data_IF_339466675007
#
_entry.id   IF_339466675007
#
_cell.length_a   1.000
_cell.length_b   1.000
_cell.length_c   1.000
_cell.angle_alpha   90.00
_cell.angle_beta   90.00
_cell.angle_gamma   90.00
#
_symmetry.space_group_name_H-M   'P 1'
#
loop_
_entity.id
_entity.type
_entity.pdbx_description
1 polymer ?
#
# COMPACT_ATOMS: atom_id res chain seq x y z
N UNK A 1 76.73 15.05 -9.73
CA UNK A 1 75.92 15.98 -11.02
C UNK A 1 75.51 14.24 -12.08
N UNK A 2 74.34 13.62 -11.25
CA UNK A 2 73.21 13.05 -11.86
C UNK A 2 72.29 12.46 -11.03
N UNK A 3 71.47 13.30 -11.31
CA UNK A 3 69.83 13.38 -10.58
C UNK A 3 69.08 14.47 -11.51
N UNK A 4 68.42 13.48 -12.84
CA UNK A 4 67.57 14.12 -13.45
C UNK A 4 67.45 13.24 -14.29
N UNK A 5 65.74 13.12 -14.65
CA UNK A 5 65.45 11.68 -15.23
C UNK A 5 64.55 10.89 -14.96
N UNK A 6 63.35 11.12 -13.81
CA UNK A 6 62.46 9.91 -13.68
C UNK A 6 61.28 10.73 -13.34
N UNK A 7 60.90 11.65 -14.09
CA UNK A 7 59.42 11.99 -14.41
C UNK A 7 58.87 11.53 -15.78
N UNK A 8 59.14 10.82 -16.56
CA UNK A 8 58.47 9.82 -17.70
C UNK A 8 57.22 9.56 -17.20
N UNK A 9 55.81 9.95 -18.22
CA UNK A 9 54.54 9.50 -18.59
C UNK A 9 53.24 9.58 -17.56
N UNK A 10 53.13 10.30 -16.92
CA UNK A 10 51.66 10.67 -16.21
C UNK A 10 50.55 11.41 -17.35
N UNK A 11 50.99 11.21 -18.42
CA UNK A 11 50.20 12.09 -19.55
C UNK A 11 49.33 10.94 -20.52
N UNK A 12 48.51 10.59 -20.03
CA UNK A 12 47.91 9.67 -20.12
C UNK A 12 46.43 10.66 -20.65
N UNK A 13 46.07 11.12 -21.93
CA UNK A 13 45.07 11.74 -21.79
C UNK A 13 43.92 11.80 -21.51
N UNK A 14 43.74 12.47 -20.24
CA UNK A 14 42.55 12.25 -19.15
C UNK A 14 41.83 13.46 -19.93
N UNK A 15 40.46 12.18 -21.07
CA UNK A 15 39.56 13.42 -21.88
C UNK A 15 38.73 13.94 -21.11
N UNK A 16 38.49 15.21 -20.93
CA UNK A 16 37.59 15.71 -19.76
C UNK A 16 36.15 15.15 -19.83
N UNK A 17 35.32 14.94 -18.67
CA UNK A 17 34.49 14.21 -18.39
C UNK A 17 33.38 15.12 -19.08
N UNK A 18 32.49 14.30 -19.80
CA UNK A 18 31.35 15.19 -20.28
C UNK A 18 30.44 14.75 -19.97
N UNK A 19 29.46 16.22 -20.20
CA UNK A 19 27.67 15.94 -19.72
C UNK A 19 27.10 14.89 -20.16
N UNK A 20 26.86 13.97 -19.33
CA UNK A 20 25.78 12.91 -20.22
C UNK A 20 24.65 12.86 -21.13
N UNK A 21 24.09 14.39 -20.87
CA UNK A 21 22.68 14.70 -21.70
C UNK A 21 23.50 15.43 -22.74
N UNK A 22 23.73 16.71 -22.81
CA UNK A 22 24.46 17.78 -23.76
C UNK A 22 25.96 17.76 -24.23
N UNK A 23 26.85 16.77 -23.45
CA UNK A 23 28.02 16.44 -23.92
C UNK A 23 29.07 17.56 -24.00
N UNK A 24 28.40 18.55 -23.15
CA UNK A 24 29.58 20.15 -22.87
C UNK A 24 30.72 19.74 -21.38
N UNK A 25 31.52 19.80 -21.58
CA UNK A 25 32.73 19.75 -20.97
C UNK A 25 32.03 19.50 -19.08
N UNK A 26 32.38 19.14 -18.49
CA UNK A 26 32.12 19.10 -17.10
C UNK A 26 33.81 18.63 -16.19
N UNK A 27 33.44 19.60 -14.99
CA UNK A 27 34.42 19.55 -14.10
C UNK A 27 34.54 18.15 -13.23
N UNK A 28 35.89 17.85 -12.68
CA UNK A 28 35.92 16.43 -11.82
C UNK A 28 34.70 16.59 -11.17
N UNK A 29 34.38 17.26 -9.90
CA UNK A 29 33.18 17.64 -8.79
C UNK A 29 31.83 17.39 -9.51
N UNK A 30 31.85 18.24 -11.06
CA UNK A 30 30.79 17.85 -11.27
C UNK A 30 30.39 16.28 -11.72
N UNK A 31 31.12 15.50 -11.93
CA UNK A 31 31.21 14.09 -12.46
C UNK A 31 30.80 13.98 -11.11
N UNK A 32 31.05 14.04 -9.98
CA UNK A 32 30.74 12.92 -8.66
C UNK A 32 29.25 13.62 -8.26
N UNK A 33 29.33 15.11 -8.46
CA UNK A 33 27.90 15.54 -8.19
C UNK A 33 27.89 16.80 -8.88
N UNK A 34 26.74 16.70 -9.56
CA UNK A 34 25.44 16.42 -9.48
C UNK A 34 25.58 14.85 -10.35
N UNK A 35 26.34 14.60 -11.04
CA UNK A 35 26.83 13.79 -12.16
C UNK A 35 26.16 14.50 -13.88
N UNK A 36 26.13 15.47 -13.94
CA UNK A 36 25.73 16.59 -14.93
C UNK A 36 26.03 17.66 -15.04
N UNK A 37 25.99 18.54 -16.05
CA UNK A 37 26.15 20.22 -16.45
C UNK A 37 25.72 21.12 -15.74
N UNK A 38 24.98 21.20 -14.69
CA UNK A 38 24.21 22.09 -13.76
C UNK A 38 23.14 22.69 -15.11
N UNK A 39 23.13 22.72 -15.95
CA UNK A 39 22.36 23.38 -17.05
C UNK A 39 20.60 22.92 -17.04
N UNK A 40 19.84 23.61 -16.85
CA UNK A 40 18.63 23.33 -16.50
C UNK A 40 17.91 22.25 -17.48
N UNK A 41 18.19 22.01 -18.55
CA UNK A 41 17.81 20.90 -19.54
C UNK A 41 18.46 19.42 -19.04
N UNK A 42 19.68 19.83 -19.00
CA UNK A 42 20.09 18.42 -17.90
C UNK A 42 19.74 18.13 -17.09
N UNK A 43 19.66 19.06 -15.67
CA UNK A 43 19.01 18.78 -14.64
C UNK A 43 17.73 17.69 -14.80
N UNK A 44 16.71 18.65 -15.54
CA UNK A 44 15.59 17.99 -15.69
C UNK A 44 15.74 16.38 -16.50
N UNK A 45 16.60 16.39 -17.12
CA UNK A 45 16.81 14.93 -17.89
C UNK A 45 17.12 13.97 -16.81
N UNK A 46 18.35 14.48 -16.01
CA UNK A 46 18.80 13.47 -14.82
C UNK A 46 17.41 13.71 -13.99
N UNK A 47 17.11 14.45 -13.40
CA UNK A 47 15.62 13.81 -12.91
C UNK A 47 14.59 12.53 -13.26
N UNK A 48 14.38 12.92 -14.59
CA UNK A 48 13.37 12.08 -15.03
C UNK A 48 14.11 10.62 -15.56
N UNK A 49 15.45 10.47 -15.95
CA UNK A 49 16.21 9.19 -15.76
C UNK A 49 16.37 8.92 -14.61
N UNK A 50 16.45 9.31 -13.51
CA UNK A 50 16.47 8.80 -12.06
C UNK A 50 14.89 8.17 -11.75
N UNK A 51 14.33 9.36 -11.80
CA UNK A 51 12.46 8.54 -11.65
C UNK A 51 12.39 7.11 -12.37
N UNK A 52 12.78 7.08 -14.13
CA UNK A 52 11.99 5.96 -14.75
C UNK A 52 13.18 5.07 -14.47
N UNK A 53 14.47 5.13 -13.74
CA UNK A 53 15.33 3.88 -13.66
C UNK A 53 14.69 3.56 -12.41
N UNK A 54 13.90 4.37 -10.87
CA UNK A 54 13.43 3.57 -10.33
C UNK A 54 12.07 3.18 -10.35
N UNK A 55 11.52 3.47 -11.63
CA UNK A 55 10.49 3.03 -11.61
C UNK A 55 10.63 1.50 -12.41
N UNK A 56 11.31 1.04 -13.31
CA UNK A 56 12.18 0.12 -13.89
C UNK A 56 11.99 -0.98 -13.09
N UNK A 57 13.69 -0.44 -12.06
CA UNK A 57 13.73 -1.38 -11.27
C UNK A 57 12.97 -1.83 -10.02
N UNK A 58 11.93 -0.81 -9.84
CA UNK A 58 10.90 -1.98 -8.91
C UNK A 58 9.73 -2.54 -9.82
N UNK A 59 9.59 -2.61 -10.77
CA UNK A 59 8.49 -3.25 -11.66
C UNK A 59 9.92 -4.57 -11.82
N UNK A 60 11.01 -4.52 -12.19
CA UNK A 60 11.88 -5.78 -12.08
C UNK A 60 11.48 -6.42 -10.58
N UNK A 61 11.80 -5.52 -9.70
CA UNK A 61 11.72 -6.70 -7.85
C UNK A 61 10.20 -7.03 -8.24
N UNK A 62 9.28 -6.34 -8.56
CA UNK A 62 7.83 -7.11 -8.77
C UNK A 62 8.07 -7.85 -9.33
N UNK A 63 8.77 -8.66 -10.34
CA UNK A 63 8.62 -9.44 -11.43
C UNK A 63 8.78 -10.26 -11.02
N UNK A 64 10.46 -10.50 -10.09
CA UNK A 64 10.82 -11.25 -9.37
C UNK A 64 10.28 -11.62 -8.08
N UNK A 65 9.76 -11.29 -7.31
CA UNK A 65 8.85 -11.64 -6.38
C UNK A 65 7.27 -12.34 -6.80
N UNK A 66 6.78 -11.78 -8.16
CA UNK A 66 5.80 -12.61 -8.58
C UNK A 66 5.66 -13.90 -8.64
N UNK A 67 7.71 -14.30 -9.95
CA UNK A 67 8.27 -15.57 -10.19
C UNK A 67 8.18 -16.17 -8.71
N UNK A 68 9.00 -15.96 -7.96
CA UNK A 68 9.50 -16.56 -6.83
C UNK A 68 7.79 -17.19 -5.96
N UNK A 69 7.26 -15.86 -5.88
CA UNK A 69 5.95 -16.72 -5.42
C UNK A 69 5.33 -17.49 -5.97
N UNK A 70 5.26 -17.54 -7.15
CA UNK A 70 4.48 -19.05 -8.39
C UNK A 70 5.18 -19.82 -7.67
N UNK A 71 6.48 -20.13 -7.86
CA UNK A 71 7.38 -21.42 -7.68
C UNK A 71 6.77 -21.78 -6.42
N UNK A 72 7.08 -21.05 -5.23
CA UNK A 72 6.87 -21.48 -3.92
C UNK A 72 5.98 -21.65 -3.81
N UNK A 73 4.45 -21.59 -4.36
CA UNK A 73 2.91 -21.69 -4.03
C UNK A 73 2.21 -22.39 -5.45
N UNK A 74 3.02 -23.20 -6.21
CA UNK A 74 2.50 -23.82 -7.32
C UNK A 74 1.49 -24.30 -6.82
N UNK A 75 0.86 -25.01 -5.86
CA UNK A 75 0.17 -25.79 -5.50
C UNK A 75 -1.18 -25.71 -4.86
N UNK A 76 -0.53 -24.53 -4.22
CA UNK A 76 -1.92 -23.46 -3.64
C UNK A 76 -2.54 -22.96 -5.48
N UNK A 77 -1.93 -22.37 -6.27
CA UNK A 77 -2.37 -22.02 -7.69
C UNK A 77 -3.15 -22.88 -8.14
N UNK A 78 -3.03 -24.08 -8.12
CA UNK A 78 -3.61 -25.25 -8.69
C UNK A 78 -5.06 -25.26 -8.06
N UNK A 79 -4.82 -25.19 -6.98
CA UNK A 79 -5.87 -24.98 -6.03
C UNK A 79 -6.67 -23.89 -6.33
N UNK A 80 -6.22 -22.54 -6.40
CA UNK A 80 -7.05 -21.40 -6.80
C UNK A 80 -7.82 -21.30 -8.25
N UNK A 81 -7.07 -22.13 -8.90
CA UNK A 81 -7.19 -22.43 -10.63
C UNK A 81 -8.46 -23.40 -10.55
N UNK A 82 -8.39 -24.80 -9.80
CA UNK A 82 -9.60 -25.31 -9.75
C UNK A 82 -10.79 -24.79 -8.96
N UNK A 83 -10.81 -23.55 -8.27
CA UNK A 83 -11.63 -23.39 -7.35
C UNK A 83 -12.79 -22.02 -8.33
N UNK A 84 -11.84 -21.49 -9.19
CA UNK A 84 -12.14 -20.38 -9.88
C UNK A 84 -12.76 -21.04 -11.63
N UNK A 85 -12.77 -22.34 -11.78
CA UNK A 85 -12.85 -23.08 -13.27
C UNK A 85 -11.99 -22.45 -14.02
N UNK A 86 -10.85 -22.80 -14.00
CA UNK A 86 -10.06 -21.90 -15.00
C UNK A 86 -8.61 -23.24 -15.16
N UNK A 87 -7.71 -22.78 -16.38
CA UNK A 87 -6.45 -23.25 -16.28
C UNK A 87 -5.55 -22.24 -15.54
N UNK A 88 -4.38 -23.05 -14.95
CA UNK A 88 -3.19 -22.50 -13.76
C UNK A 88 -2.79 -20.78 -14.87
N UNK A 89 -2.58 -21.61 -16.29
CA UNK A 89 -2.16 -20.39 -17.15
C UNK A 89 -2.79 -19.35 -17.49
N UNK A 90 -3.97 -19.20 -16.82
CA UNK A 90 -5.35 -18.37 -17.17
C UNK A 90 -5.38 -17.65 -16.14
N UNK A 91 -4.53 -17.36 -14.69
CA UNK A 91 -4.86 -17.10 -13.54
C UNK A 91 -3.71 -15.50 -13.71
N UNK A 92 -4.33 -14.78 -14.06
CA UNK A 92 -3.53 -13.66 -13.14
C UNK A 92 -2.86 -13.31 -11.80
N UNK A 93 -1.58 -13.11 -11.34
CA UNK A 93 -0.72 -13.34 -9.96
C UNK A 93 -0.44 -12.37 -9.60
N UNK A 94 -0.87 -11.81 -8.53
CA UNK A 94 -0.59 -10.64 -7.97
C UNK A 94 0.40 -11.16 -6.76
N UNK A 95 1.21 -10.27 -6.07
CA UNK A 95 1.87 -10.40 -5.35
C UNK A 95 1.94 -9.18 -4.33
N UNK A 96 1.42 -9.05 -2.56
CA UNK A 96 1.29 -7.94 -2.26
C UNK A 96 2.13 -8.40 -0.66
N UNK A 97 2.48 -7.41 0.01
CA UNK A 97 3.08 -8.19 1.04
C UNK A 97 2.09 -8.35 2.22
N UNK A 98 3.12 -9.50 2.84
CA UNK A 98 2.11 -9.75 4.39
C UNK A 98 2.55 -9.39 5.77
N UNK A 99 1.17 -8.40 6.52
CA UNK A 99 1.36 -8.34 7.51
C UNK A 99 2.15 -9.87 8.48
N UNK A 100 3.09 -9.71 9.33
CA UNK A 100 4.06 -10.81 10.17
C UNK A 100 4.42 -10.08 11.21
N UNK A 101 3.41 -9.19 11.64
CA UNK A 101 3.31 -8.76 13.47
C UNK A 101 2.87 -9.40 14.15
N UNK A 102 3.49 -9.70 15.41
CA UNK A 102 2.39 -10.39 16.61
C UNK A 102 1.27 -9.73 16.47
N UNK A 103 0.49 -10.85 16.80
CA UNK A 103 -1.03 -10.58 17.39
C UNK A 103 -0.92 -10.55 18.59
N UNK A 104 -1.77 -9.60 19.61
CA UNK A 104 -1.20 -9.95 20.87
C UNK A 104 -2.47 -8.60 21.28
N UNK A 105 -3.35 -9.16 23.04
CA UNK A 105 -4.11 -8.50 23.25
C UNK A 105 -3.99 -6.69 23.19
N UNK A 106 -5.16 -6.62 22.85
CA UNK A 106 -5.78 -4.83 22.80
C UNK A 106 -5.37 -4.15 23.85
N UNK A 107 -3.98 -3.35 23.90
CA UNK A 107 -3.31 -2.77 25.06
C UNK A 107 -4.97 -1.96 25.70
N UNK A 108 -5.11 -2.15 27.46
CA UNK A 108 -6.41 -1.42 27.68
C UNK A 108 -6.23 0.21 27.39
N UNK A 109 -4.72 0.61 27.55
CA UNK A 109 -4.43 2.29 27.16
C UNK A 109 -5.27 2.46 26.01
N UNK A 110 -4.74 1.73 25.13
CA UNK A 110 -5.08 2.30 23.31
C UNK A 110 -6.37 2.23 23.29
N UNK A 111 -7.74 1.34 23.87
CA UNK A 111 -8.62 1.00 23.73
C UNK A 111 -9.32 2.40 24.62
N UNK A 112 -8.34 2.92 25.60
CA UNK A 112 -9.06 4.17 26.12
C UNK A 112 -9.28 5.13 25.33
N UNK A 113 -7.86 5.53 25.36
CA UNK A 113 -7.40 6.56 24.47
C UNK A 113 -7.73 6.46 23.16
N UNK A 114 -8.04 5.42 22.09
CA UNK A 114 -9.13 5.25 20.96
C UNK A 114 -10.34 5.92 21.54
N UNK A 115 -11.34 5.15 22.49
CA UNK A 115 -12.59 5.78 22.95
C UNK A 115 -12.52 6.96 23.43
N UNK A 116 -11.82 8.13 24.40
CA UNK A 116 -11.80 9.29 24.29
C UNK A 116 -11.71 10.45 23.06
N UNK A 117 -10.74 9.68 21.81
CA UNK A 117 -10.84 10.32 20.21
C UNK A 117 -12.20 10.20 19.97
N UNK A 118 -12.46 8.99 19.88
CA UNK A 118 -13.89 9.02 18.89
C UNK A 118 -14.94 9.57 19.75
N UNK A 119 -15.51 9.69 21.28
CA UNK A 119 -16.48 10.39 21.83
C UNK A 119 -16.48 12.01 21.38
N UNK A 120 -15.15 12.51 21.87
CA UNK A 120 -15.04 13.63 20.76
C UNK A 120 -15.20 13.85 19.70
N UNK A 121 -14.89 13.83 18.25
CA UNK A 121 -14.84 13.63 17.25
C UNK A 121 -16.34 13.34 16.57
N UNK A 122 -17.20 12.15 17.71
CA UNK A 122 -18.46 12.21 17.89
C UNK A 122 -19.46 13.42 18.20
N UNK A 123 -18.87 13.83 19.22
CA UNK A 123 -19.48 15.30 19.96
C UNK A 123 -19.63 16.35 18.95
N UNK A 124 -18.46 16.71 18.59
CA UNK A 124 -18.37 17.72 17.79
C UNK A 124 -18.95 17.74 15.95
N UNK A 125 -19.23 16.23 15.85
CA UNK A 125 -19.69 15.92 14.94
C UNK A 125 -21.38 16.54 15.13
N UNK A 126 -22.07 15.82 15.55
CA UNK A 126 -23.27 15.84 16.60
C UNK A 126 -23.78 17.07 16.61
N UNK A 127 -22.84 18.29 17.23
CA UNK A 127 -22.47 19.86 17.10
C UNK A 127 -23.05 20.30 16.57
N UNK A 128 -22.26 20.07 15.41
CA UNK A 128 -22.81 20.77 13.79
C UNK A 128 -24.10 20.88 13.30
N UNK A 129 -24.84 19.68 13.60
CA UNK A 129 -26.44 19.45 13.24
C UNK A 129 -26.82 19.10 11.64
N UNK A 130 -27.37 19.10 11.30
CA UNK A 130 -28.19 18.83 10.12
C UNK A 130 -27.61 19.68 8.83
N UNK A 131 -26.81 20.76 8.99
CA UNK A 131 -26.44 21.71 7.87
C UNK A 131 -24.83 20.77 7.37
N UNK A 132 -24.25 20.69 8.52
CA UNK A 132 -22.84 19.82 8.16
C UNK A 132 -22.95 18.42 7.44
N UNK A 133 -24.30 17.91 7.97
CA UNK A 133 -24.96 16.32 6.92
C UNK A 133 -24.71 16.53 5.43
N UNK A 134 -25.41 17.69 5.16
CA UNK A 134 -26.30 17.94 3.97
C UNK A 134 -24.98 18.70 3.13
N UNK A 135 -23.81 18.96 3.89
CA UNK A 135 -22.48 19.90 3.17
C UNK A 135 -21.50 18.76 3.18
N UNK A 136 -21.57 17.55 4.23
CA UNK A 136 -20.65 16.35 4.35
C UNK A 136 -20.43 16.08 3.04
N UNK A 137 -19.81 16.23 1.67
CA UNK A 137 -19.50 15.17 0.34
C UNK A 137 -19.41 14.05 1.19
N UNK A 138 -19.96 13.25 0.71
CA UNK A 138 -20.25 11.96 0.63
C UNK A 138 -18.95 11.35 -0.02
N UNK A 139 -18.43 11.31 1.20
CA UNK A 139 -17.06 10.59 0.77
C UNK A 139 -17.09 9.63 -0.10
N UNK A 140 -16.23 9.48 -1.57
CA UNK A 140 -16.04 8.81 -2.37
C UNK A 140 -16.25 6.95 -1.99
N UNK A 141 -16.52 6.75 -1.05
CA UNK A 141 -17.11 5.64 0.07
C UNK A 141 -18.31 5.27 -1.19
N UNK A 142 -18.45 5.63 -1.89
CA UNK A 142 -20.13 5.22 -2.59
C UNK A 142 -19.82 4.98 -4.03
N UNK A 143 -18.26 5.09 -4.70
CA UNK A 143 -18.07 4.36 -6.01
C UNK A 143 -17.21 2.95 -5.26
N UNK A 144 -18.41 1.65 -5.44
CA UNK A 144 -17.59 0.49 -5.03
C UNK A 144 -16.82 0.07 -5.61
N UNK A 145 -15.17 0.36 -5.06
CA UNK A 145 -14.10 -0.12 -5.37
C UNK A 145 -14.00 -1.50 -6.06
N UNK A 146 -13.27 -1.89 -6.85
CA UNK A 146 -13.62 -3.19 -7.49
C UNK A 146 -13.48 -3.98 -6.11
N UNK A 147 -14.17 -5.15 -5.76
CA UNK A 147 -13.95 -6.23 -5.19
C UNK A 147 -12.65 -6.79 -4.99
N UNK A 148 -11.89 -6.86 -5.96
CA UNK A 148 -10.32 -7.29 -6.09
C UNK A 148 -9.47 -6.66 -5.12
N UNK A 149 -9.64 -5.36 -5.10
CA UNK A 149 -9.09 -4.65 -3.91
C UNK A 149 -8.94 -4.88 -2.55
N UNK A 150 -10.47 -4.87 -2.18
CA UNK A 150 -10.45 -5.68 -1.05
C UNK A 150 -9.93 -7.15 -1.09
N UNK A 151 -10.24 -7.81 -1.74
CA UNK A 151 -9.31 -9.15 -1.81
C UNK A 151 -7.64 -9.33 -1.20
N UNK A 152 -7.33 -8.24 -2.14
CA UNK A 152 -5.71 -7.67 -2.29
C UNK A 152 -5.54 -7.16 -1.07
N UNK A 153 -6.20 -6.78 0.17
CA UNK A 153 -6.10 -5.81 1.52
C UNK A 153 -6.28 -6.53 2.51
N UNK A 154 -7.40 -7.84 2.03
CA UNK A 154 -7.75 -8.79 2.92
C UNK A 154 -6.40 -9.96 2.81
N UNK A 155 -5.72 -10.16 1.67
CA UNK A 155 -4.98 -11.43 1.75
C UNK A 155 -3.56 -10.29 2.39
N UNK A 156 -3.52 -9.34 2.30
CA UNK A 156 -2.43 -8.79 2.75
C UNK A 156 -2.24 -8.56 4.52
N UNK A 157 -3.38 -8.74 5.13
CA UNK A 157 -4.20 -8.55 6.58
C UNK A 157 -3.74 -7.21 6.49
N UNK A 158 -3.94 -6.16 5.57
CA UNK A 158 -3.43 -4.64 6.13
C UNK A 158 -2.04 -4.67 6.22
N UNK A 159 -1.09 -4.51 6.29
CA UNK A 159 0.34 -4.44 6.14
C UNK A 159 0.96 -2.95 6.12
N UNK A 160 -0.03 -2.25 5.47
CA UNK A 160 -0.08 -0.23 5.16
C UNK A 160 -0.05 -0.09 6.39
N UNK A 161 -1.52 -0.88 7.30
CA UNK A 161 -1.97 -0.26 8.72
C UNK A 161 -1.20 0.28 9.49
N UNK A 162 -0.48 -0.54 9.58
CA UNK A 162 1.15 -0.51 10.60
C UNK A 162 1.27 0.57 10.58
N UNK A 163 1.52 1.24 9.46
CA UNK A 163 2.75 2.43 8.45
C UNK A 163 1.74 3.73 8.56
N UNK A 164 0.37 4.02 9.11
CA UNK A 164 -0.49 5.22 9.09
C UNK A 164 -1.29 5.31 9.91
N UNK A 165 -2.21 4.00 10.72
CA UNK A 165 -3.29 4.23 11.68
C UNK A 165 -2.91 5.09 12.87
N UNK A 166 -1.66 5.52 13.27
CA UNK A 166 -1.39 5.58 14.69
C UNK A 166 -2.03 4.73 15.17
N UNK A 167 -1.31 4.09 17.08
CA UNK A 167 -2.36 3.06 17.77
C UNK A 167 -3.36 3.66 17.96
N UNK A 168 -3.97 4.54 17.98
CA UNK A 168 -5.15 4.97 19.04
C UNK A 168 -6.44 6.33 18.50
N UNK A 169 -6.08 6.21 16.57
CA UNK A 169 -7.25 7.03 16.41
C UNK A 169 -7.65 6.34 14.88
N UNK A 170 -7.31 5.67 14.51
CA UNK A 170 -7.88 4.66 13.41
C UNK A 170 -7.97 5.42 12.28
N UNK A 171 -7.21 7.31 12.00
CA UNK A 171 -8.22 8.06 10.87
C UNK A 171 -9.17 8.58 11.06
N UNK A 172 -10.43 7.65 12.09
CA UNK A 172 -11.18 8.45 12.11
C UNK A 172 -11.36 9.94 12.36
N UNK A 173 -12.11 10.90 11.51
CA UNK A 173 -11.96 12.18 12.00
C UNK A 173 -13.38 12.85 12.28
N UNK A 174 -14.12 14.26 12.47
CA UNK A 174 -15.29 14.77 12.11
C UNK A 174 -15.79 14.19 11.45
N UNK A 175 -15.18 14.36 10.04
CA UNK A 175 -15.97 14.01 8.43
C UNK A 175 -16.31 13.02 8.40
N UNK A 176 -15.47 12.09 8.82
CA UNK A 176 -15.64 10.63 8.38
C UNK A 176 -16.96 10.11 9.48
N UNK A 177 -17.08 11.01 10.75
CA UNK A 177 -18.38 10.67 11.47
C UNK A 177 -19.73 11.20 10.39
N UNK A 178 -19.74 12.74 10.05
CA UNK A 178 -20.61 12.82 9.53
C UNK A 178 -21.20 12.44 8.43
N UNK A 179 -19.87 11.74 7.69
CA UNK A 179 -20.22 11.01 6.39
C UNK A 179 -21.24 9.91 6.88
N UNK A 180 -20.37 9.28 7.96
CA UNK A 180 -21.05 7.69 8.28
C UNK A 180 -22.28 7.65 9.40
N UNK A 181 -22.87 9.12 9.77
CA UNK A 181 -24.32 9.86 9.78
C UNK A 181 -24.96 10.46 9.10
N UNK A 182 -24.58 10.96 7.75
CA UNK A 182 -25.27 11.25 6.62
C UNK A 182 -26.26 9.50 6.20
N UNK A 183 -25.71 8.56 6.17
CA UNK A 183 -26.15 7.19 5.69
C UNK A 183 -26.83 6.66 6.92
N UNK A 184 -27.17 7.15 8.38
CA UNK A 184 -27.74 6.76 9.48
C UNK A 184 -28.21 7.87 10.25
N UNK A 185 -29.41 8.39 9.92
CA UNK A 185 -29.31 9.46 10.23
C UNK A 185 -30.28 9.35 11.56
N UNK A 186 -31.21 8.40 12.22
CA UNK A 186 -31.40 7.57 13.40
C UNK A 186 -30.30 7.47 14.77
N UNK A 187 -29.52 7.11 13.90
CA UNK A 187 -28.32 6.95 15.35
C UNK A 187 -27.96 8.14 16.00
N UNK A 188 -28.32 7.77 17.47
CA UNK A 188 -27.60 8.45 18.42
C UNK A 188 -26.12 8.56 18.89
N UNK A 189 -25.46 9.64 19.62
CA UNK A 189 -24.43 9.71 19.91
C UNK A 189 -23.99 8.31 20.69
N UNK A 190 -24.30 7.87 21.13
CA UNK A 190 -24.08 6.37 22.10
C UNK A 190 -23.94 5.14 21.19
N UNK A 191 -25.00 5.30 20.34
CA UNK A 191 -24.88 3.95 18.72
C UNK A 191 -23.65 4.06 18.47
N UNK A 192 -23.44 5.97 17.94
CA UNK A 192 -21.98 5.85 16.94
C UNK A 192 -21.16 4.93 17.72
N UNK A 193 -20.72 5.61 19.03
CA UNK A 193 -19.63 5.13 19.95
C UNK A 193 -19.75 3.51 19.86
N UNK A 194 -20.63 3.30 20.75
CA UNK A 194 -21.06 1.53 20.52
C UNK A 194 -20.72 0.53 18.92
N UNK A 195 -21.18 1.49 17.93
CA UNK A 195 -20.91 0.85 16.84
C UNK A 195 -19.41 0.75 16.55
N UNK A 196 -18.47 1.75 16.51
CA UNK A 196 -16.89 2.28 16.45
C UNK A 196 -16.29 0.82 18.02
N UNK A 197 -16.99 0.68 18.77
CA UNK A 197 -16.10 0.19 19.83
C UNK A 197 -16.39 -1.23 20.15
N UNK A 198 -17.34 -1.66 19.35
CA UNK A 198 -17.74 -3.04 19.57
C UNK A 198 -16.93 -3.40 18.10
N UNK A 199 -16.46 -3.18 16.98
CA UNK A 199 -15.94 -3.44 16.46
C UNK A 199 -14.41 -3.71 16.41
N UNK A 200 -13.77 -3.12 17.71
CA UNK A 200 -12.58 -3.69 18.50
C UNK A 200 -12.19 -5.17 18.38
N UNK A 201 -11.27 -5.27 17.90
CA UNK A 201 -10.80 -7.09 18.02
C UNK A 201 -9.90 -7.63 19.65
N UNK A 202 -10.57 -8.48 20.16
CA UNK A 202 -10.02 -8.51 21.18
C UNK A 202 -9.01 -8.57 21.34
N UNK A 203 -7.63 -9.11 20.45
CA UNK A 203 -6.41 -9.05 19.72
C UNK A 203 -6.08 -8.27 18.64
N UNK A 204 -5.34 -7.40 18.64
CA UNK A 204 -4.73 -6.46 17.13
C UNK A 204 -3.50 -6.73 17.34
N UNK A 205 -2.80 -6.51 15.94
CA UNK A 205 -1.33 -6.48 14.99
C UNK A 205 -0.88 -5.38 16.39
N UNK A 206 0.21 -6.08 16.65
CA UNK A 206 1.26 -5.39 17.42
C UNK A 206 1.76 -3.83 16.86
N UNK A 207 1.54 -2.48 17.03
CA UNK A 207 2.07 -1.25 16.64
C UNK A 207 1.45 -1.06 15.23
N UNK A 208 0.19 -1.46 15.25
CA UNK A 208 -0.95 -0.90 14.25
C UNK A 208 -1.53 -0.37 14.98
N UNK A 209 -3.28 -0.34 13.63
CA UNK A 209 -4.31 0.27 14.22
C UNK A 209 -5.15 -0.34 14.89
N UNK A 210 -6.06 0.16 16.08
CA UNK A 210 -6.77 -0.53 17.06
C UNK A 210 -7.90 -1.80 16.56
N UNK A 211 -8.04 -1.30 15.19
CA UNK A 211 -9.42 -2.54 13.68
C UNK A 211 -8.40 -3.35 13.43
N UNK A 212 -6.76 -3.11 13.52
CA UNK A 212 -5.96 -4.40 12.56
C UNK A 212 -6.35 -5.66 13.40
N UNK A 213 -6.80 -6.92 13.14
CA UNK A 213 -6.77 -7.70 13.76
C UNK A 213 -5.67 -9.08 12.64
N UNK A 214 -5.80 -10.03 13.55
CA UNK A 214 -5.12 -11.43 12.06
C UNK A 214 -6.01 -11.28 10.95
N UNK A 215 -6.83 -11.29 10.94
CA UNK A 215 -7.84 -10.93 9.23
C UNK A 215 -7.57 -9.76 9.01
N UNK A 216 -7.26 -8.77 8.97
CA UNK A 216 -7.06 -7.80 8.34
C UNK A 216 -8.08 -6.59 9.33
N UNK A 217 -8.69 -5.57 8.98
CA UNK A 217 -9.59 -4.63 9.65
C UNK A 217 -10.71 -4.91 10.11
N UNK A 218 -11.14 -5.44 11.23
CA UNK A 218 -12.86 -5.52 11.64
C UNK A 218 -13.61 -4.84 11.53
N UNK A 219 -13.50 -3.43 10.62
CA UNK A 219 -14.19 -2.21 10.61
C UNK A 219 -14.71 -2.43 9.25
N UNK A 220 -16.17 -2.56 9.13
CA UNK A 220 -16.21 -2.47 7.76
C UNK A 220 -16.27 -1.49 6.54
N UNK A 221 -16.11 -1.66 5.58
CA UNK A 221 -15.44 -0.45 4.53
C UNK A 221 -16.21 0.84 4.99
N UNK A 222 -17.27 0.78 5.01
CA UNK A 222 -18.35 2.06 4.96
C UNK A 222 -18.31 3.01 6.23
N UNK A 223 -17.32 2.21 7.60
CA UNK A 223 -17.51 2.93 8.78
C UNK A 223 -15.61 3.56 8.39
N UNK A 224 -15.13 2.63 7.18
CA UNK A 224 -13.58 3.09 7.76
C UNK A 224 -13.65 4.84 7.32
N UNK A 225 -12.29 5.24 7.52
CA UNK A 225 -12.04 6.62 7.52
C UNK A 225 -11.57 6.92 5.82
N UNK A 226 -11.80 7.88 5.04
CA UNK A 226 -11.79 8.13 3.90
C UNK A 226 -10.73 7.74 2.92
N UNK A 227 -9.13 7.88 3.67
CA UNK A 227 -7.61 7.40 3.48
C UNK A 227 -7.66 6.07 3.67
N UNK A 228 -8.37 5.07 4.24
CA UNK A 228 -7.96 3.74 4.22
C UNK A 228 -9.01 2.94 3.28
N UNK A 229 -9.71 3.64 2.50
CA UNK A 229 -11.17 3.19 0.89
C UNK A 229 -10.42 3.99 -0.11
N UNK A 230 -9.18 5.18 -0.10
CA UNK A 230 -8.82 5.50 -1.59
C UNK A 230 -7.49 5.40 -1.32
N UNK A 231 -6.47 4.89 -0.16
CA UNK A 231 -5.30 4.05 -0.09
C UNK A 231 -4.89 3.74 -1.06
N UNK A 232 -3.78 3.96 -2.16
CA UNK A 232 -3.27 2.38 -2.65
C UNK A 232 -1.75 2.02 -2.27
N UNK A 233 -1.32 1.46 -1.80
CA UNK A 233 -0.32 0.82 -2.11
C UNK A 233 0.77 0.85 -3.16
N UNK A 234 1.72 0.50 -3.19
CA UNK A 234 2.98 -0.03 -4.51
C UNK A 234 1.97 -1.15 -5.39
N UNK A 235 2.07 -2.51 -4.37
CA UNK A 235 1.74 -3.44 -4.92
C UNK A 235 0.15 -3.78 -5.32
N UNK A 236 -0.28 -2.89 -4.64
CA UNK A 236 -1.97 -2.74 -5.37
C UNK A 236 -1.97 -2.01 -6.50
N UNK A 237 -1.14 -0.93 -6.39
CA UNK A 237 -0.66 -0.15 -8.21
C UNK A 237 -0.36 -1.63 -8.88
N UNK A 238 0.78 -1.64 -8.80
CA UNK A 238 0.87 -2.73 -9.77
C UNK A 238 -0.35 -4.15 -10.47
N UNK A 239 -1.16 -4.60 -9.13
CA UNK A 239 -2.34 -5.20 -9.20
C UNK A 239 -3.09 -4.71 -10.60
N UNK A 240 -3.59 -3.44 -9.23
CA UNK A 240 -4.48 -3.18 -10.46
C UNK A 240 -4.08 -2.21 -12.14
N UNK A 241 -2.85 -2.12 -12.66
CA UNK A 241 -2.08 -2.31 -13.64
C UNK A 241 -2.35 -3.58 -14.44
N UNK A 242 -2.07 -4.89 -13.47
CA UNK A 242 -2.35 -5.89 -14.42
C UNK A 242 -3.74 -6.72 -14.90
N UNK A 243 -4.81 -6.13 -14.25
CA UNK A 243 -5.97 -6.16 -14.61
C UNK A 243 -6.52 -5.03 -16.35
N UNK A 244 -5.22 -4.03 -15.98
CA UNK A 244 -5.89 -2.88 -17.05
C UNK A 244 -7.30 -2.35 -16.68
N UNK A 245 -7.57 -2.49 -15.52
CA UNK A 245 -9.23 -1.77 -14.95
C UNK A 245 -10.28 -2.71 -15.27
N UNK A 246 -9.68 -3.94 -16.01
CA UNK A 246 -10.98 -5.19 -16.24
C UNK A 246 -11.32 -5.97 -14.79
N UNK A 247 -12.33 -6.02 -14.61
CA UNK A 247 -12.98 -6.75 -13.34
C UNK A 247 -13.36 -8.23 -13.95
N UNK A 248 -13.45 -8.65 -14.80
CA UNK A 248 -13.68 -10.21 -15.30
C UNK A 248 -12.20 -10.63 -15.26
N UNK A 249 -11.48 -10.79 -14.43
CA UNK A 249 -10.52 -11.23 -14.14
C UNK A 249 -10.36 -12.55 -13.09
N UNK A 250 -9.78 -13.53 -13.14
CA UNK A 250 -9.43 -14.84 -12.53
C UNK A 250 -7.74 -14.36 -11.78
N UNK A 251 -8.01 -14.09 -10.54
CA UNK A 251 -6.70 -14.05 -9.93
C UNK A 251 -6.46 -14.59 -8.95
N UNK A 252 -5.28 -14.94 -8.87
CA UNK A 252 -4.35 -15.58 -7.36
C UNK A 252 -3.74 -14.43 -6.69
N UNK A 253 -4.17 -13.90 -5.50
CA UNK A 253 -2.89 -12.59 -4.74
C UNK A 253 -2.25 -13.76 -4.06
N UNK A 254 -1.37 -13.21 -3.26
CA UNK A 254 -0.06 -14.13 -2.72
C UNK A 254 0.62 -13.11 -1.97
N UNK A 255 0.26 -13.05 -0.49
CA UNK A 255 0.67 -12.12 0.65
C UNK A 255 2.05 -13.15 0.47
N UNK A 256 2.86 -11.82 0.58
CA UNK A 256 4.49 -12.71 1.00
C UNK A 256 5.37 -11.81 2.04
N UNK A 257 5.77 -12.03 2.92
CA UNK A 257 6.78 -11.84 3.86
C UNK A 257 8.17 -11.94 3.70
N UNK A 258 9.21 -11.01 3.32
CA UNK A 258 10.56 -11.02 3.29
C UNK A 258 10.59 -12.22 2.14
N UNK A 259 10.20 -11.88 0.84
CA UNK A 259 9.94 -12.77 -0.45
C UNK A 259 9.44 -14.54 -0.26
N UNK A 260 9.01 -14.35 1.55
CA UNK A 260 8.00 -16.07 1.76
C UNK A 260 7.14 -15.37 1.26
N UNK A 261 6.23 -16.82 0.95
CA UNK A 261 4.82 -16.50 0.18
C UNK A 261 3.89 -17.28 1.74
N UNK A 262 3.17 -16.35 2.72
CA UNK A 262 2.50 -16.80 3.58
C UNK A 262 1.32 -16.71 3.18
N UNK A 263 0.38 -16.50 2.35
CA UNK A 263 -1.30 -16.79 2.25
C UNK A 263 -1.59 -16.34 0.66
N UNK A 264 -2.41 -17.22 0.21
CA UNK A 264 -2.86 -17.30 -0.94
C UNK A 264 -4.33 -17.16 -0.86
N UNK A 265 -5.05 -16.18 -2.10
CA UNK A 265 -6.04 -15.89 -2.04
C UNK A 265 -6.40 -16.47 -3.71
N UNK A 266 -7.57 -16.84 -3.62
CA UNK A 266 -8.41 -17.13 -4.92
C UNK A 266 -9.18 -15.90 -5.52
N UNK A 267 -9.85 -15.30 -6.72
CA UNK A 267 -10.53 -14.38 -6.41
C UNK A 267 -11.00 -14.10 -8.08
N UNK A 268 -12.54 -13.94 -8.46
CA UNK A 268 -12.91 -13.68 -9.20
C UNK A 268 -14.39 -12.47 -9.10
N UNK A 269 -14.70 -12.08 -9.81
CA UNK A 269 -16.18 -11.63 -9.91
C UNK A 269 -17.47 -11.93 -9.03
N UNK A 270 -17.13 -13.17 -10.27
CA UNK A 270 -18.70 -14.31 -10.03
C UNK A 270 -18.25 -15.31 -8.87
N UNK A 271 -16.56 -15.55 -8.75
CA UNK A 271 -17.12 -16.74 -7.28
C UNK A 271 -16.66 -15.47 -6.03
N UNK A 272 -16.27 -14.39 -6.01
CA UNK A 272 -15.97 -13.58 -4.93
C UNK A 272 -14.19 -13.86 -4.49
N UNK A 273 -14.15 -13.76 -3.36
CA UNK A 273 -12.64 -14.16 -2.68
C UNK A 273 -12.72 -15.09 -1.98
N UNK A 274 -12.00 -16.12 -1.79
CA UNK A 274 -11.82 -17.42 -1.47
C UNK A 274 -10.06 -17.84 -0.78
N UNK A 275 -10.59 -17.55 0.15
CA UNK A 275 -8.89 -17.68 1.08
C UNK A 275 -8.56 -18.91 1.07
N UNK A 276 -7.44 -19.54 0.41
CA UNK A 276 -6.49 -20.53 0.78
C UNK A 276 -6.03 -20.82 2.10
N UNK A 277 -6.00 -21.82 3.35
CA UNK A 277 -4.94 -22.04 4.12
C UNK A 277 -3.60 -22.42 3.37
N UNK A 278 -3.03 -21.90 4.77
CA UNK A 278 -1.68 -22.25 3.96
C UNK A 278 -1.15 -23.81 4.35
N UNK A 279 -0.89 -24.48 3.40
CA UNK A 279 -0.63 -25.78 3.06
C UNK A 279 1.14 -25.99 3.77
#
# INVERSE_FOLDING_TARGET
MQQDEEFGDFKKALTSPVCPHCKAAISAHQVLQPGHCGAEPCFLAHISRGVQAQKDQREQDYIERQNSAKEGKASALATAAFHLNCDTDDLLIAVVPFQNNPVEPLPPAHREAFQQHLEKIIEEAFALGSSALENAEISPNSSAEHSIIDAACSTCQGFCCARGGGENHAFLTVKTILGYLSQNQELLQEDVVAHYMDALPQASVRAACVFQSDQGCTLERTSRAALCNTFYCHDLFAMHDLTKGRSDVRMAIIGVNDDTPAKVSAFSEIAGQICMDPA
#
